data_IF_164348395480
#
_entry.id   IF_164348395480
#
_cell.length_a   1.000
_cell.length_b   1.000
_cell.length_c   1.000
_cell.angle_alpha   90.00
_cell.angle_beta   90.00
_cell.angle_gamma   90.00
#
_symmetry.space_group_name_H-M   'P 1'
#
loop_
_entity.id
_entity.type
_entity.pdbx_description
1 polymer ?
#
# COMPACT_ATOMS: atom_id res chain seq x y z
N UNK A 1 2.14 -14.99 -14.91
CA UNK A 1 2.77 -15.55 -14.49
C UNK A 1 3.69 -15.70 -12.66
N UNK A 2 3.75 -16.39 -12.19
CA UNK A 2 4.20 -16.22 -10.65
C UNK A 2 5.68 -16.28 -10.76
N UNK A 3 6.13 -15.30 -9.66
CA UNK A 3 7.57 -15.35 -9.23
C UNK A 3 7.61 -15.14 -7.78
N UNK A 4 9.27 -15.11 -7.37
CA UNK A 4 8.93 -15.66 -5.88
C UNK A 4 10.38 -14.89 -5.67
N UNK A 5 10.38 -13.84 -4.56
CA UNK A 5 11.10 -13.30 -4.00
C UNK A 5 12.10 -14.12 -2.64
N UNK A 6 12.93 -14.16 -2.92
CA UNK A 6 13.73 -15.02 -2.16
C UNK A 6 14.51 -14.34 -0.86
N UNK A 7 14.24 -15.24 0.21
CA UNK A 7 14.13 -14.00 1.83
C UNK A 7 16.02 -13.58 1.45
N UNK A 8 15.54 -12.55 1.98
CA UNK A 8 17.16 -11.59 2.50
C UNK A 8 17.27 -10.91 1.04
N UNK A 9 16.33 -10.96 0.08
CA UNK A 9 16.83 -10.04 -1.35
C UNK A 9 16.23 -8.26 -1.17
N UNK A 10 17.38 -7.95 -1.45
CA UNK A 10 17.37 -6.21 -1.03
C UNK A 10 17.00 -5.78 -1.98
N UNK A 11 16.88 -4.35 -2.21
CA UNK A 11 16.91 -3.42 -3.06
C UNK A 11 16.99 -2.01 -2.84
N UNK A 12 17.82 -1.24 -3.41
CA UNK A 12 17.96 0.51 -3.41
C UNK A 12 16.30 1.15 -3.38
N UNK A 13 16.46 2.08 -2.89
CA UNK A 13 15.37 2.98 -2.91
C UNK A 13 14.89 3.23 -4.76
N UNK A 14 15.92 3.31 -5.32
CA UNK A 14 15.77 4.24 -6.73
C UNK A 14 14.76 2.66 -7.50
N UNK A 15 15.77 1.09 -7.17
CA UNK A 15 15.34 0.02 -7.75
C UNK A 15 13.94 -0.58 -7.33
N UNK A 16 13.56 -0.26 -5.97
CA UNK A 16 11.85 -0.29 -5.23
C UNK A 16 11.20 1.28 -6.57
N UNK A 17 11.43 1.94 -6.73
CA UNK A 17 10.41 2.61 -7.32
C UNK A 17 10.78 2.51 -8.51
N UNK A 18 11.69 2.43 -9.45
CA UNK A 18 11.44 1.36 -10.47
C UNK A 18 10.45 0.14 -10.78
N UNK A 19 10.96 -0.93 -9.63
CA UNK A 19 9.87 -1.89 -9.60
C UNK A 19 8.60 -1.32 -9.65
N UNK A 20 7.81 -0.72 -8.41
CA UNK A 20 6.24 -0.42 -8.06
C UNK A 20 5.84 0.63 -9.54
N UNK A 21 6.48 1.14 -10.12
CA UNK A 21 6.29 1.75 -11.51
C UNK A 21 6.01 0.69 -12.55
N UNK A 22 6.69 -0.12 -12.75
CA UNK A 22 6.90 -1.11 -13.67
C UNK A 22 5.74 -2.55 -13.43
N UNK A 23 5.27 -2.61 -12.06
CA UNK A 23 4.69 -4.09 -11.71
C UNK A 23 3.90 -3.48 -10.69
N UNK A 24 2.23 -3.39 -11.04
CA UNK A 24 1.47 -2.35 -9.89
C UNK A 24 0.45 -3.86 -9.60
N UNK A 25 0.77 -4.56 -10.19
CA UNK A 25 -0.59 -5.83 -9.56
C UNK A 25 0.16 -6.59 -9.08
N UNK A 26 1.47 -6.73 -8.45
CA UNK A 26 2.04 -7.33 -7.58
C UNK A 26 2.22 -5.91 -6.94
N UNK A 27 1.96 -5.89 -5.59
CA UNK A 27 1.74 -5.37 -4.38
C UNK A 27 3.12 -5.70 -3.39
N UNK A 28 4.03 -4.97 -3.78
CA UNK A 28 5.36 -4.89 -2.93
C UNK A 28 5.49 -3.76 -2.14
N UNK A 29 6.12 -4.15 -1.02
CA UNK A 29 6.77 -2.86 0.18
C UNK A 29 8.22 -3.98 0.25
N UNK A 30 8.61 -2.59 1.29
CA UNK A 30 9.87 -3.23 1.81
C UNK A 30 9.67 -3.14 3.32
N UNK A 31 10.07 -3.91 3.75
CA UNK A 31 10.10 -4.47 5.64
C UNK A 31 10.77 -3.63 6.29
N UNK A 32 10.79 -3.33 7.54
CA UNK A 32 11.84 -2.66 8.37
C UNK A 32 13.53 -3.49 8.30
N UNK A 33 13.66 -4.15 7.94
CA UNK A 33 14.84 -4.75 7.41
C UNK A 33 15.15 -4.38 5.99
N UNK A 34 14.08 -3.56 4.93
CA UNK A 34 14.91 -3.27 3.66
C UNK A 34 14.76 -4.24 2.71
N UNK A 35 14.19 -5.27 3.19
CA UNK A 35 13.62 -6.61 2.15
C UNK A 35 13.15 -6.46 1.51
N UNK A 36 12.70 -6.80 0.14
CA UNK A 36 11.11 -6.58 -0.98
C UNK A 36 10.37 -7.33 -0.22
N UNK A 37 9.42 -7.36 -0.07
CA UNK A 37 8.22 -8.57 0.29
C UNK A 37 6.79 -7.88 -0.72
N UNK A 38 6.22 -9.58 -1.48
CA UNK A 38 5.17 -9.14 -1.67
C UNK A 38 3.52 -9.14 -0.77
N UNK A 39 3.12 -7.99 -0.79
CA UNK A 39 1.85 -8.15 0.22
C UNK A 39 0.72 -9.28 -0.49
N UNK A 40 0.36 -9.75 0.87
CA UNK A 40 -0.52 -10.90 0.14
C UNK A 40 -2.02 -10.10 -0.25
N UNK A 41 -2.41 -10.27 -1.01
CA UNK A 41 -3.94 -9.66 -1.17
C UNK A 41 -4.64 -9.42 -0.36
N UNK A 42 -5.59 -8.14 -0.02
CA UNK A 42 -6.17 -7.63 0.57
C UNK A 42 -7.83 -8.61 1.07
N UNK A 43 -7.81 -9.78 1.84
CA UNK A 43 -8.61 -10.36 1.88
C UNK A 43 -10.20 -9.65 2.14
N UNK A 44 -11.06 -9.97 2.03
CA UNK A 44 -12.67 -9.34 2.60
C UNK A 44 -13.16 -8.61 3.79
N UNK A 45 -12.36 -9.37 5.16
CA UNK A 45 -12.83 -8.60 6.34
C UNK A 45 -11.82 -7.87 6.24
N UNK A 46 -10.42 -7.93 6.21
CA UNK A 46 -9.81 -6.87 6.00
C UNK A 46 -9.64 -5.31 4.94
N UNK A 47 -10.26 -5.99 3.88
CA UNK A 47 -10.86 -4.57 3.20
C UNK A 47 -12.22 -3.89 3.55
N UNK A 48 -13.04 -4.93 4.15
CA UNK A 48 -13.70 -4.29 4.89
C UNK A 48 -14.28 -3.42 5.81
N UNK A 49 -12.80 -3.60 6.49
CA UNK A 49 -12.13 -2.25 8.02
C UNK A 49 -11.35 -1.95 7.37
N UNK A 50 -10.20 -1.55 6.38
CA UNK A 50 -10.38 -0.34 5.74
C UNK A 50 -11.13 0.62 5.61
N UNK A 51 -11.83 -0.19 4.41
CA UNK A 51 -12.97 1.01 3.66
C UNK A 51 -13.86 1.78 4.71
N UNK A 52 -14.30 1.04 6.15
CA UNK A 52 -15.03 1.66 7.16
C UNK A 52 -13.94 2.66 8.13
N UNK A 53 -12.52 2.28 7.84
CA UNK A 53 -11.76 3.47 8.75
C UNK A 53 -11.32 4.84 7.76
N UNK A 54 -11.44 4.28 6.31
CA UNK A 54 -11.15 5.21 5.49
C UNK A 54 -12.05 6.37 5.45
N UNK A 55 -13.89 5.96 5.64
CA UNK A 55 -14.80 6.55 5.67
C UNK A 55 -14.79 7.07 6.83
N UNK A 56 -14.68 6.54 8.11
CA UNK A 56 -14.62 7.80 9.33
C UNK A 56 -13.36 8.87 9.19
N UNK A 57 -12.42 8.37 8.97
CA UNK A 57 -10.96 9.57 8.77
C UNK A 57 -11.83 10.55 7.86
N UNK A 58 -12.20 10.23 6.33
CA UNK A 58 -12.34 11.55 5.32
C UNK A 58 -13.53 12.65 6.13
N UNK A 59 -15.01 11.83 6.64
CA UNK A 59 -15.89 12.26 7.76
C UNK A 59 -15.00 13.67 8.46
N UNK A 60 -14.45 13.01 9.75
CA UNK A 60 -13.78 14.05 10.46
C UNK A 60 -12.72 15.12 9.74
N UNK A 61 -12.19 14.71 8.65
CA UNK A 61 -11.54 15.57 7.90
C UNK A 61 -12.45 16.85 7.20
N UNK A 62 -13.73 16.39 6.53
CA UNK A 62 -14.64 17.16 6.17
C UNK A 62 -14.96 18.35 6.92
N UNK A 63 -15.74 17.62 8.46
CA UNK A 63 -16.38 18.37 9.20
C UNK A 63 -15.02 19.60 10.05
N UNK A 64 -13.82 19.75 9.85
CA UNK A 64 -12.74 19.85 10.57
C UNK A 64 -11.74 21.29 9.77
N UNK A 65 -11.44 20.62 8.32
CA UNK A 65 -10.80 21.08 7.25
C UNK A 65 -11.45 20.64 5.84
N UNK A 66 -12.71 21.42 5.89
CA UNK A 66 -13.20 21.31 4.82
C UNK A 66 -12.62 21.16 3.65
N UNK A 67 -11.10 22.00 3.31
CA UNK A 67 -10.42 22.32 1.85
C UNK A 67 -9.23 21.53 1.66
N UNK A 68 -8.89 20.58 2.95
CA UNK A 68 -8.07 19.34 2.91
C UNK A 68 -8.90 18.47 2.42
N UNK A 69 -8.87 18.00 0.60
CA UNK A 69 -8.77 16.92 -0.02
C UNK A 69 -8.03 15.43 0.65
N UNK A 70 -8.32 14.98 1.49
CA UNK A 70 -7.78 13.44 1.94
C UNK A 70 -7.85 12.26 0.34
N UNK A 71 -6.99 12.58 -0.53
CA UNK A 71 -7.23 11.29 -1.03
C UNK A 71 -7.01 10.03 -0.83
N UNK A 72 -7.56 8.91 0.15
CA UNK A 72 -6.95 7.78 0.50
C UNK A 72 -7.32 6.85 -0.19
N UNK A 73 -7.52 6.82 -1.82
CA UNK A 73 -7.34 5.90 -3.10
C UNK A 73 -5.76 5.53 -3.18
N UNK A 74 -5.27 5.62 -2.39
CA UNK A 74 -3.87 5.56 -2.80
C UNK A 74 -3.15 4.66 -1.48
N UNK A 75 -4.02 4.15 -0.42
CA UNK A 75 -3.65 3.10 0.80
C UNK A 75 -3.70 2.50 0.24
N UNK A 76 -3.63 1.46 -0.78
CA UNK A 76 -4.13 -0.22 -1.49
C UNK A 76 -2.68 -0.51 -2.30
#
# INVERSE_FOLDING_TARGET
MSFTISKGFRVTPEQFEQLASAEQLSRMELNKERELIIMSPTGGTAGRKNSRLIQQLRNWAEDILPELILDLTVIW
#
